data_IF_720018831930
#
_entry.id   IF_720018831930
#
_cell.length_a   1.000
_cell.length_b   1.000
_cell.length_c   1.000
_cell.angle_alpha   90.00
_cell.angle_beta   90.00
_cell.angle_gamma   90.00
#
_symmetry.space_group_name_H-M   'P 1'
#
loop_
_entity.id
_entity.type
_entity.pdbx_description
1 polymer ?
#
# COMPACT_ATOMS: atom_id res chain seq x y z
N UNK A 1 1.69 -1.29 12.79
CA UNK A 1 0.44 -1.88 11.82
C UNK A 1 0.86 -3.39 12.53
N UNK A 2 -0.25 -4.10 13.70
CA UNK A 2 0.20 -5.46 13.59
C UNK A 2 -0.10 -6.27 12.45
N UNK A 3 -0.08 -7.41 12.49
CA UNK A 3 -0.11 -8.59 12.27
C UNK A 3 -1.39 -8.95 11.46
N UNK A 4 -2.50 -8.86 12.39
CA UNK A 4 -3.63 -9.34 11.95
C UNK A 4 -4.71 -7.36 11.28
N UNK A 5 -3.68 -6.27 11.12
CA UNK A 5 -4.66 -5.37 10.77
C UNK A 5 -3.81 -5.51 8.75
N UNK A 6 -3.06 -6.17 8.51
CA UNK A 6 -2.84 -6.95 7.51
C UNK A 6 -3.23 -7.17 6.32
N UNK A 7 -4.01 -6.51 5.42
CA UNK A 7 -4.74 -7.08 4.15
C UNK A 7 -3.86 -7.52 2.74
N UNK A 8 -4.61 -8.77 2.82
CA UNK A 8 -3.60 -8.81 1.32
C UNK A 8 -4.97 -9.40 0.59
N UNK A 9 -4.80 -9.18 -0.68
CA UNK A 9 -6.17 -9.71 -1.88
C UNK A 9 -5.08 -10.72 -2.37
N UNK A 10 -5.66 -12.13 -2.66
CA UNK A 10 -5.29 -12.82 -3.68
C UNK A 10 -5.82 -12.93 -5.09
N UNK A 11 -5.42 -13.18 -5.94
CA UNK A 11 -5.95 -13.02 -7.44
C UNK A 11 -5.57 -14.16 -8.11
N UNK A 12 -5.90 -15.01 -8.19
CA UNK A 12 -5.98 -16.22 -9.73
C UNK A 12 -6.96 -17.09 -10.03
N UNK A 13 -6.85 -17.72 -11.02
CA UNK A 13 -8.44 -18.06 -11.55
C UNK A 13 -8.70 -19.73 -11.44
N UNK A 14 -7.11 -19.99 -10.94
CA UNK A 14 -6.90 -21.25 -10.28
C UNK A 14 -7.24 -21.30 -9.10
N UNK A 15 -8.61 -22.71 -8.30
CA UNK A 15 -8.93 -22.45 -6.64
C UNK A 15 -7.69 -23.12 -5.55
N UNK A 16 -7.20 -24.02 -6.66
CA UNK A 16 -6.03 -24.57 -5.54
C UNK A 16 -5.00 -24.26 -5.02
N UNK A 17 -4.94 -23.08 -5.98
CA UNK A 17 -3.48 -22.15 -5.95
C UNK A 17 -3.85 -20.60 -4.74
N UNK A 18 -5.10 -20.32 -5.32
CA UNK A 18 -5.30 -19.27 -4.14
C UNK A 18 -5.78 -20.33 -2.46
N UNK A 19 -6.59 -21.30 -2.41
CA UNK A 19 -6.06 -22.12 -1.65
C UNK A 19 -5.43 -22.19 -0.33
N UNK A 20 -4.51 -22.75 -1.19
CA UNK A 20 -2.86 -23.23 -0.56
C UNK A 20 -1.83 -21.73 0.04
N UNK A 21 -2.18 -20.88 -0.82
CA UNK A 21 -1.27 -19.58 -0.32
C UNK A 21 -2.62 -18.74 0.83
N UNK A 22 -3.68 -18.98 0.62
CA UNK A 22 -4.78 -18.39 1.28
C UNK A 22 -4.36 -18.89 3.29
N UNK A 23 -4.21 -20.74 2.63
CA UNK A 23 -4.30 -21.17 4.33
C UNK A 23 -2.57 -20.59 5.09
N UNK A 24 -1.35 -20.68 3.86
CA UNK A 24 0.11 -20.45 4.61
C UNK A 24 -0.30 -18.77 5.18
N UNK A 25 -0.67 -17.89 4.31
CA UNK A 25 -0.95 -16.58 4.52
C UNK A 25 -1.54 -16.39 5.63
N UNK A 26 -3.21 -16.88 5.71
CA UNK A 26 -4.01 -16.99 7.16
C UNK A 26 -3.21 -17.36 8.40
N UNK A 27 -2.45 -18.48 8.38
CA UNK A 27 -1.53 -18.88 9.51
C UNK A 27 -0.68 -18.28 9.97
N UNK A 28 -0.23 -16.90 9.05
CA UNK A 28 0.48 -15.88 9.89
C UNK A 28 0.07 -14.83 10.49
N UNK A 29 -1.56 -15.05 10.47
CA UNK A 29 -2.07 -14.29 11.01
C UNK A 29 -2.83 -12.53 9.94
N UNK A 30 -2.60 -12.81 8.92
CA UNK A 30 -3.13 -11.99 7.74
C UNK A 30 -4.27 -12.05 7.38
N UNK A 31 -5.33 -10.67 7.12
CA UNK A 31 -6.54 -10.98 6.43
C UNK A 31 -6.35 -11.52 5.38
N UNK A 32 -6.90 -12.51 4.58
CA UNK A 32 -6.93 -12.54 3.04
C UNK A 32 -8.31 -12.42 2.49
N UNK A 33 -8.18 -11.70 1.29
CA UNK A 33 -9.55 -12.33 0.22
C UNK A 33 -8.85 -12.79 -0.95
N UNK A 34 -9.85 -13.22 -1.48
CA UNK A 34 -9.59 -13.84 -3.15
C UNK A 34 -10.35 -12.70 -3.58
N UNK A 35 -10.00 -13.50 -5.28
CA UNK A 35 -10.72 -12.83 -6.54
C UNK A 35 -10.30 -14.10 -7.28
N UNK A 36 -11.07 -14.18 -8.42
CA UNK A 36 -10.64 -15.34 -9.37
C UNK A 36 -10.54 -14.81 -10.54
N UNK A 37 -10.59 -13.17 -10.83
CA UNK A 37 -10.21 -12.41 -12.14
C UNK A 37 -9.88 -11.46 -11.83
N UNK A 38 -9.83 -10.74 -12.60
CA UNK A 38 -8.90 -9.06 -12.99
C UNK A 38 -10.12 -8.20 -12.44
N UNK A 39 -11.43 -8.35 -12.86
CA UNK A 39 -12.92 -7.30 -12.77
C UNK A 39 -13.12 -7.91 -11.31
N UNK A 40 -13.23 -8.81 -10.57
CA UNK A 40 -13.67 -8.98 -9.54
C UNK A 40 -12.00 -8.39 -7.97
N UNK A 41 -11.18 -8.46 -8.51
CA UNK A 41 -10.26 -8.05 -8.25
C UNK A 41 -10.10 -6.29 -7.91
N UNK A 42 -10.30 -6.15 -8.91
CA UNK A 42 -10.49 -4.35 -8.52
C UNK A 42 -11.87 -4.00 -7.79
N UNK A 43 -13.08 -4.56 -8.03
CA UNK A 43 -14.17 -4.55 -6.89
C UNK A 43 -14.27 -4.80 -5.27
N UNK A 44 -13.25 -5.84 -5.56
CA UNK A 44 -12.48 -5.95 -3.87
C UNK A 44 -11.62 -5.24 -3.41
N UNK A 45 -10.75 -5.12 -4.06
CA UNK A 45 -9.42 -3.56 -3.62
C UNK A 45 -10.64 -2.75 -3.44
N UNK A 46 -11.62 -2.02 -3.75
CA UNK A 46 -11.91 -0.79 -3.72
C UNK A 46 -12.86 -0.91 -1.99
N UNK A 47 -13.30 -1.97 -1.66
CA UNK A 47 -13.81 -2.52 -0.54
C UNK A 47 -13.22 -2.72 0.62
N UNK A 48 -11.83 -3.35 0.05
CA UNK A 48 -11.01 -4.25 1.35
C UNK A 48 -9.73 -3.60 1.55
N UNK A 49 -9.35 -2.49 0.46
CA UNK A 49 -8.58 -1.53 0.30
C UNK A 49 -6.78 -2.78 1.34
N UNK A 50 -6.73 -3.53 0.10
CA UNK A 50 -5.66 -4.27 0.21
C UNK A 50 -4.07 -3.23 0.80
N UNK A 51 -2.86 -3.90 1.84
CA UNK A 51 -1.40 -3.22 1.22
C UNK A 51 -0.65 -4.02 0.69
N UNK A 52 -1.30 -5.53 0.41
CA UNK A 52 -0.71 -6.18 -0.96
C UNK A 52 -1.65 -6.71 -1.67
N UNK A 53 -1.18 -6.94 -2.93
CA UNK A 53 -2.05 -7.71 -3.78
C UNK A 53 -1.42 -9.32 -4.38
N UNK A 54 -1.46 -10.04 -4.16
CA UNK A 54 -0.77 -10.97 -5.36
C UNK A 54 -1.72 -11.78 -6.22
N UNK A 55 -0.93 -11.26 -7.61
CA UNK A 55 -1.70 -11.12 -8.66
C UNK A 55 -1.25 -12.53 -9.75
N UNK A 56 -2.04 -13.16 -10.05
CA UNK A 56 -1.73 -13.94 -11.42
C UNK A 56 -1.77 -13.32 -12.63
N UNK A 57 -0.68 -13.24 -13.59
CA UNK A 57 -0.24 -12.45 -14.69
C UNK A 57 -1.77 -13.47 -15.85
N UNK A 58 -1.60 -14.66 -15.80
CA UNK A 58 -2.58 -15.41 -16.65
C UNK A 58 -3.77 -15.67 -16.13
N UNK A 59 -4.84 -14.67 -16.97
CA UNK A 59 -6.24 -14.78 -16.35
C UNK A 59 -6.90 -14.97 -17.30
N UNK A 60 -8.30 -15.13 -17.43
CA UNK A 60 -9.61 -14.82 -18.71
C UNK A 60 -9.89 -13.33 -18.10
N UNK A 61 -10.55 -12.80 -19.74
CA UNK A 61 -11.64 -11.54 -19.77
C UNK A 61 -10.42 -10.55 -18.84
N UNK A 62 -9.60 -10.05 -18.14
CA UNK A 62 -9.01 -9.02 -17.41
C UNK A 62 -7.86 -10.06 -17.31
N UNK A 63 -6.72 -9.83 -17.47
CA UNK A 63 -5.46 -10.19 -17.50
C UNK A 63 -4.61 -9.69 -16.33
N UNK A 64 -3.48 -10.17 -15.71
CA UNK A 64 -3.18 -9.22 -14.24
C UNK A 64 -2.53 -7.81 -14.49
N UNK A 65 -1.70 -8.12 -15.47
CA UNK A 65 -0.79 -6.90 -15.97
C UNK A 65 -1.98 -5.63 -16.26
N UNK A 66 -2.89 -6.11 -17.15
CA UNK A 66 -4.24 -4.45 -17.19
C UNK A 66 -4.86 -4.49 -15.92
N UNK A 67 -5.18 -5.44 -14.94
CA UNK A 67 -5.61 -5.67 -13.63
C UNK A 67 -4.47 -4.36 -13.20
N UNK A 68 -3.44 -4.64 -12.94
CA UNK A 68 -2.27 -3.91 -12.08
C UNK A 68 -2.34 -1.95 -12.47
N UNK A 69 -2.58 -2.20 -13.91
CA UNK A 69 -2.35 -0.96 -14.97
C UNK A 69 -3.72 -0.07 -14.29
N UNK A 70 -4.39 -0.67 -14.22
CA UNK A 70 -6.29 0.03 -13.65
C UNK A 70 -6.04 -0.02 -12.21
N UNK A 71 -5.70 -0.53 -11.64
CA UNK A 71 -5.21 -0.33 -10.09
C UNK A 71 -4.55 0.51 -10.04
N UNK A 72 -3.18 1.14 -10.84
CA UNK A 72 -2.31 1.99 -10.66
C UNK A 72 -2.95 3.62 -10.72
N UNK A 73 -4.14 3.16 -11.61
CA UNK A 73 -4.66 4.80 -11.98
C UNK A 73 -5.49 5.36 -11.15
N UNK A 74 -6.02 4.35 -9.99
CA UNK A 74 -6.54 4.84 -9.26
C UNK A 74 -5.95 4.99 -7.69
N UNK A 75 -5.99 6.38 -7.37
CA UNK A 75 -4.97 6.99 -6.22
C UNK A 75 -4.71 6.78 -4.84
N UNK A 76 -5.50 5.24 -4.75
CA UNK A 76 -6.34 4.85 -3.28
C UNK A 76 -5.01 3.73 -3.96
N UNK A 77 -4.53 3.05 -4.72
CA UNK A 77 -3.71 2.08 -4.79
C UNK A 77 -2.34 2.29 -5.02
N UNK A 78 -1.49 3.15 -5.49
CA UNK A 78 -0.59 4.03 -5.51
C UNK A 78 0.36 3.65 -4.78
N UNK A 79 0.42 3.00 -3.59
CA UNK A 79 1.33 3.00 -2.34
C UNK A 79 1.26 1.29 -2.16
N UNK A 80 -0.02 0.30 -2.78
CA UNK A 80 -0.37 -1.05 -2.67
C UNK A 80 1.12 -2.07 -2.95
N UNK A 81 1.45 -2.68 -2.16
CA UNK A 81 2.62 -3.59 -2.93
C UNK A 81 1.40 -4.37 -3.99
N UNK A 82 2.27 -5.03 -5.27
CA UNK A 82 1.38 -5.66 -6.14
C UNK A 82 2.94 -6.85 -6.62
N UNK A 83 2.17 -8.09 -6.09
CA UNK A 83 3.41 -9.18 -6.43
C UNK A 83 2.90 -9.78 -7.52
N UNK A 84 3.41 -9.74 -8.60
CA UNK A 84 2.64 -11.03 -9.83
C UNK A 84 2.92 -12.82 -9.38
N UNK A 85 2.21 -13.81 -9.50
CA UNK A 85 2.26 -14.89 -10.16
C UNK A 85 2.75 -14.73 -11.30
N UNK A 86 4.12 -15.76 -12.09
CA UNK A 86 4.56 -16.14 -13.03
C UNK A 86 4.56 -17.20 -13.46
N UNK A 87 4.24 -17.49 -14.98
CA UNK A 87 4.83 -19.09 -15.07
C UNK A 87 6.07 -18.97 -15.41
N UNK A 88 6.52 -20.32 -15.39
CA UNK A 88 8.40 -20.01 -15.38
C UNK A 88 8.57 -20.29 -17.31
N UNK A 89 9.27 -19.75 -17.87
CA UNK A 89 9.77 -19.29 -18.97
C UNK A 89 9.35 -18.12 -19.45
N UNK A 90 8.45 -16.82 -18.89
CA UNK A 90 7.54 -16.22 -19.68
C UNK A 90 8.69 -14.67 -19.23
N UNK A 91 9.85 -14.53 -19.83
CA UNK A 91 11.23 -13.64 -20.01
C UNK A 91 9.94 -12.11 -20.38
N UNK A 92 8.76 -12.21 -20.77
CA UNK A 92 8.43 -11.06 -21.49
C UNK A 92 7.49 -10.47 -20.43
N UNK A 93 6.59 -11.42 -19.77
CA UNK A 93 6.19 -11.06 -18.61
C UNK A 93 6.49 -10.45 -17.99
N UNK A 94 7.50 -11.15 -17.44
CA UNK A 94 8.23 -10.52 -16.49
C UNK A 94 8.55 -8.71 -16.21
N UNK A 95 8.86 -8.53 -17.70
CA UNK A 95 9.29 -7.03 -17.79
C UNK A 95 8.53 -6.26 -18.20
N UNK A 96 6.88 -7.26 -18.95
CA UNK A 96 5.65 -5.67 -19.01
C UNK A 96 5.00 -6.09 -17.39
N UNK A 97 5.78 -6.70 -16.65
CA UNK A 97 4.89 -6.99 -14.99
C UNK A 97 5.37 -5.54 -14.16
N UNK A 98 7.18 -5.28 -14.75
CA UNK A 98 7.62 -4.48 -13.89
C UNK A 98 6.97 -3.01 -14.69
N UNK A 99 6.94 -2.80 -15.76
CA UNK A 99 6.56 -1.52 -16.64
C UNK A 99 5.05 -1.58 -15.93
N UNK A 100 3.73 -2.28 -15.95
CA UNK A 100 2.75 -1.86 -15.34
C UNK A 100 2.82 -1.76 -13.60
N UNK A 101 3.62 -1.41 -13.34
CA UNK A 101 4.12 -0.80 -12.09
C UNK A 101 3.92 -2.21 -10.66
N UNK A 102 4.65 -3.06 -10.67
CA UNK A 102 4.75 -4.10 -9.91
C UNK A 102 5.89 -4.03 -9.07
N UNK A 103 5.56 -4.27 -7.91
CA UNK A 103 6.95 -4.28 -7.07
C UNK A 103 7.93 -5.60 -6.95
N UNK A 104 7.48 -7.15 -7.46
CA UNK A 104 8.29 -8.32 -6.91
C UNK A 104 7.07 -8.89 -7.71
N UNK A 105 7.73 -9.81 -8.18
CA UNK A 105 6.98 -11.23 -8.86
C UNK A 105 7.73 -12.65 -7.97
N UNK A 106 6.77 -13.45 -8.13
CA UNK A 106 7.22 -15.15 -7.98
C UNK A 106 6.78 -15.82 -8.87
N UNK A 107 7.51 -16.98 -8.79
CA UNK A 107 7.67 -18.00 -10.26
C UNK A 107 6.56 -19.41 -9.92
N UNK A 108 5.63 -19.69 -10.56
CA UNK A 108 4.54 -20.91 -10.45
C UNK A 108 6.05 -22.00 -11.05
N UNK A 109 5.84 -23.30 -9.95
CA UNK A 109 4.44 -23.88 -9.29
C UNK A 109 5.43 -23.06 -7.63
N UNK A 110 4.44 -22.13 -6.44
CA UNK A 110 4.36 -21.50 -5.73
C UNK A 110 4.79 -22.00 -4.58
N UNK A 111 5.95 -22.16 -3.79
CA UNK A 111 6.56 -22.88 -2.92
C UNK A 111 5.99 -22.06 -1.79
N UNK A 112 4.92 -22.38 -0.43
CA UNK A 112 4.50 -21.79 0.22
C UNK A 112 5.47 -21.12 0.79
N UNK A 113 6.35 -21.59 1.51
CA UNK A 113 7.49 -20.69 2.51
C UNK A 113 8.42 -19.63 1.75
N UNK A 114 8.60 -19.99 0.45
CA UNK A 114 9.40 -18.96 -0.20
C UNK A 114 8.13 -17.21 -0.30
N UNK A 115 6.63 -17.73 -1.14
CA UNK A 115 6.36 -16.61 -1.02
C UNK A 115 6.11 -16.06 0.44
N UNK A 116 5.48 -16.82 1.60
CA UNK A 116 5.51 -16.40 2.83
C UNK A 116 6.87 -15.65 3.18
N UNK A 117 7.87 -15.70 2.95
CA UNK A 117 9.23 -15.03 3.60
C UNK A 117 9.13 -13.43 2.45
N UNK A 118 8.78 -13.34 1.05
CA UNK A 118 8.83 -12.37 0.23
C UNK A 118 8.01 -11.66 0.72
N UNK A 119 6.48 -12.31 1.08
CA UNK A 119 5.81 -11.57 1.41
C UNK A 119 5.69 -10.61 3.04
N UNK A 120 6.58 -11.32 3.23
CA UNK A 120 7.21 -10.61 4.53
C UNK A 120 8.03 -9.67 4.35
N UNK A 121 8.95 -10.02 3.37
CA UNK A 121 10.07 -9.05 3.33
C UNK A 121 9.06 -7.58 2.52
N UNK A 122 8.69 -7.67 1.54
CA UNK A 122 7.34 -6.52 1.05
C UNK A 122 7.02 -5.66 2.33
N UNK A 123 6.28 -6.28 2.75
CA UNK A 123 5.61 -5.87 3.98
C UNK A 123 6.56 -4.99 5.14
N UNK A 124 7.67 -5.40 5.13
CA UNK A 124 8.76 -4.79 6.06
C UNK A 124 9.20 -3.47 5.77
N UNK A 125 8.95 -3.34 3.79
CA UNK A 125 9.59 -2.31 3.41
C UNK A 125 8.01 -1.25 3.56
N UNK A 126 7.36 -1.86 3.11
CA UNK A 126 5.68 -0.98 3.16
C UNK A 126 6.07 -0.12 4.68
N UNK A 127 6.14 -0.99 5.66
CA UNK A 127 6.62 -0.19 7.27
C UNK A 127 7.55 0.70 7.89
N UNK A 128 8.41 0.54 7.02
CA UNK A 128 9.88 1.57 7.01
C UNK A 128 9.47 2.82 6.29
N UNK A 129 8.61 2.43 5.15
CA UNK A 129 7.82 3.68 4.26
C UNK A 129 6.91 4.42 5.14
N UNK A 130 6.12 4.08 5.91
CA UNK A 130 5.74 4.23 6.47
C UNK A 130 5.95 4.86 7.86
N UNK A 131 7.01 4.28 8.57
CA UNK A 131 8.35 4.93 9.64
C UNK A 131 8.66 6.17 8.97
N UNK A 132 9.19 5.98 7.98
CA UNK A 132 9.95 7.15 7.35
C UNK A 132 8.79 8.68 6.78
N UNK A 133 7.36 8.07 6.24
CA UNK A 133 6.21 9.26 6.44
C UNK A 133 5.73 9.30 7.53
N UNK A 134 5.93 9.06 8.54
CA UNK A 134 5.67 9.35 10.25
C UNK A 134 6.73 10.56 10.14
N UNK A 135 7.79 10.70 9.73
CA UNK A 135 8.67 11.53 10.26
C UNK A 135 9.14 12.49 8.93
N UNK A 136 8.62 13.80 8.56
CA UNK A 136 9.06 14.58 7.75
C UNK A 136 10.49 15.23 8.05
N UNK A 137 11.55 15.25 7.26
CA UNK A 137 12.79 15.53 7.03
C UNK A 137 13.54 16.85 6.43
N UNK A 138 13.26 18.10 6.77
CA UNK A 138 13.88 18.74 6.28
C UNK A 138 14.98 19.71 6.80
N UNK A 139 16.33 19.45 6.37
CA UNK A 139 17.66 19.65 6.76
C UNK A 139 17.81 19.62 8.55
N UNK A 140 17.22 20.91 9.40
CA UNK A 140 17.50 20.79 10.70
C UNK A 140 15.93 20.50 11.12
N UNK A 141 15.22 20.09 10.23
CA UNK A 141 13.68 20.21 10.70
C UNK A 141 13.36 18.89 10.56
N UNK A 142 12.71 18.23 12.00
CA UNK A 142 11.91 16.96 11.68
C UNK A 142 10.54 16.79 12.69
N UNK A 143 9.78 16.36 12.26
CA UNK A 143 8.19 16.43 12.06
C UNK A 143 8.19 14.86 12.31
N UNK A 144 7.55 14.32 13.37
CA UNK A 144 7.34 13.01 13.70
C UNK A 144 5.44 13.06 14.30
N UNK A 145 4.95 12.70 13.30
CA UNK A 145 3.42 12.59 13.42
C UNK A 145 2.87 11.74 14.56
N UNK A 146 3.98 10.37 14.51
CA UNK A 146 3.17 9.28 16.03
C UNK A 146 3.70 10.04 17.07
N UNK A 147 4.89 10.12 17.50
CA UNK A 147 5.35 10.98 18.58
C UNK A 147 4.28 12.52 19.00
N UNK A 148 3.97 13.25 17.74
CA UNK A 148 3.50 15.09 17.76
C UNK A 148 4.63 15.18 18.14
N UNK A 149 5.71 15.50 17.52
CA UNK A 149 6.86 15.82 18.02
C UNK A 149 7.41 16.78 16.87
N UNK A 150 7.88 17.54 17.29
CA UNK A 150 8.81 18.52 16.05
C UNK A 150 10.26 19.06 17.01
N UNK A 151 10.94 18.66 16.14
CA UNK A 151 12.50 19.32 16.87
C UNK A 151 12.85 20.04 15.50
N UNK A 152 13.92 21.09 16.14
CA UNK A 152 14.39 22.18 15.27
C UNK A 152 15.81 22.07 15.59
N UNK A 153 16.92 21.89 14.79
CA UNK A 153 18.43 21.84 15.24
C UNK A 153 18.57 20.85 16.27
N UNK A 154 18.29 19.85 16.54
CA UNK A 154 18.36 18.77 17.17
C UNK A 154 17.41 19.56 18.84
N UNK A 155 16.78 20.63 19.27
CA UNK A 155 16.23 21.10 19.87
C UNK A 155 14.42 20.73 19.91
N UNK A 156 14.06 20.42 20.73
CA UNK A 156 12.30 20.13 20.53
C UNK A 156 11.47 21.11 20.62
N UNK A 157 10.65 21.42 19.69
CA UNK A 157 9.45 22.72 19.78
C UNK A 157 8.28 22.39 20.54
N UNK A 158 7.69 22.78 21.52
CA UNK A 158 6.80 22.28 22.11
C UNK A 158 5.50 23.03 20.87
N UNK A 159 4.40 22.81 20.70
CA UNK A 159 3.43 23.50 20.13
C UNK A 159 2.28 22.41 20.03
N UNK A 160 0.82 23.74 20.48
CA UNK A 160 -0.54 22.63 20.30
C UNK A 160 -0.67 21.85 19.22
N UNK A 161 -1.72 20.95 19.42
CA UNK A 161 -1.86 19.82 18.50
C UNK A 161 -2.28 20.73 17.21
N UNK A 162 -3.28 21.00 17.19
CA UNK A 162 -4.03 21.57 15.69
C UNK A 162 -2.48 22.76 15.11
N UNK A 163 -1.90 23.03 15.85
CA UNK A 163 -0.32 24.05 14.66
C UNK A 163 -0.07 22.76 13.85
N UNK A 164 0.61 21.69 15.56
CA UNK A 164 1.04 21.04 14.78
C UNK A 164 0.84 19.70 13.57
N UNK A 165 -0.83 19.79 13.79
CA UNK A 165 -1.63 19.18 12.65
C UNK A 165 -1.13 20.11 11.25
N UNK A 166 -1.38 21.69 11.23
CA UNK A 166 -1.35 22.23 10.05
C UNK A 166 0.17 22.14 9.55
N UNK A 167 1.19 22.46 10.30
CA UNK A 167 2.66 21.96 10.22
C UNK A 167 3.33 20.72 9.40
N UNK A 168 2.30 20.00 9.80
CA UNK A 168 2.23 18.59 9.29
C UNK A 168 1.68 18.57 7.79
N UNK A 169 0.35 18.68 7.54
CA UNK A 169 -0.03 19.01 6.39
C UNK A 169 0.85 19.86 5.55
N UNK A 170 1.22 20.99 5.49
CA UNK A 170 2.15 21.47 4.99
C UNK A 170 3.25 21.35 3.90
N UNK A 171 3.89 20.70 5.31
CA UNK A 171 5.36 19.69 5.18
C UNK A 171 5.41 18.69 4.40
N UNK A 172 3.90 17.70 4.48
CA UNK A 172 3.82 16.55 3.39
C UNK A 172 3.71 16.61 2.05
N UNK A 173 3.91 17.83 1.77
CA UNK A 173 3.50 18.22 0.32
C UNK A 173 4.34 19.72 0.10
N UNK A 174 5.85 19.46 -0.26
CA UNK A 174 6.63 21.13 -0.11
C UNK A 174 6.05 21.36 -1.65
N UNK A 175 5.95 22.83 -1.93
CA UNK A 175 5.51 22.98 -3.15
C UNK A 175 3.90 23.33 -3.31
N UNK A 176 3.36 22.59 -2.78
CA UNK A 176 2.01 22.54 -3.03
C UNK A 176 1.05 23.77 -2.26
N UNK A 177 0.32 24.56 -3.46
CA UNK A 177 -0.75 25.15 -2.55
C UNK A 177 -2.37 24.90 -2.30
N UNK A 178 -2.46 24.96 -1.06
CA UNK A 178 -3.54 24.05 0.36
C UNK A 178 -4.77 25.45 -0.34
N UNK A 179 -5.87 24.77 -0.97
CA UNK A 179 -7.11 25.66 -0.58
C UNK A 179 -7.43 26.01 1.25
N UNK A 180 -8.18 27.20 1.37
CA UNK A 180 -7.95 27.27 2.98
C UNK A 180 -9.14 26.62 3.44
N UNK A 181 -10.15 26.43 2.70
CA UNK A 181 -11.68 24.86 2.66
C UNK A 181 -10.72 23.79 3.29
N UNK A 182 -9.68 23.30 2.15
CA UNK A 182 -9.18 22.04 2.04
C UNK A 182 -8.27 21.58 3.76
N UNK A 183 -7.74 23.14 4.07
CA UNK A 183 -7.22 23.43 5.23
C UNK A 183 -7.86 22.92 6.90
N UNK A 184 -9.37 23.93 6.31
CA UNK A 184 -10.17 24.04 8.08
C UNK A 184 -10.55 22.57 7.80
N UNK A 185 -10.88 21.59 6.41
CA UNK A 185 -11.72 20.45 7.04
C UNK A 185 -11.09 19.52 7.51
N UNK A 186 -9.68 19.25 6.95
CA UNK A 186 -8.73 18.32 7.33
C UNK A 186 -8.23 18.45 8.73
N UNK A 187 -8.31 19.78 9.37
CA UNK A 187 -7.63 20.07 10.41
C UNK A 187 -8.66 20.25 11.83
N UNK A 188 -9.57 20.74 11.50
CA UNK A 188 -10.74 20.69 12.09
C UNK A 188 -12.25 20.45 11.93
N UNK A 189 -12.32 19.53 10.80
CA UNK A 189 -13.36 18.76 10.40
C UNK A 189 -14.35 19.30 9.51
N UNK A 190 -15.33 19.07 9.12
CA UNK A 190 -16.17 19.33 8.09
C UNK A 190 -17.52 20.32 8.96
N UNK A 191 -17.27 19.77 10.37
CA UNK A 191 -18.60 20.88 11.15
C UNK A 191 -18.00 22.76 11.66
N UNK A 192 -16.84 22.78 11.58
CA UNK A 192 -16.59 24.25 11.41
C UNK A 192 -17.17 25.26 10.45
N UNK A 193 -18.41 26.14 10.34
CA UNK A 193 -18.52 27.26 10.25
C UNK A 193 -17.68 27.93 10.32
N UNK A 194 -16.91 28.69 9.47
CA UNK A 194 -15.84 30.04 9.62
C UNK A 194 -17.25 31.14 9.24
N UNK A 195 -16.86 32.20 10.15
CA UNK A 195 -18.04 33.29 9.76
C UNK A 195 -16.89 34.35 9.28
#
# INVERSE_FOLDING_TARGET
>A
MKKEDIRILLVDDEPDILEIIRFNLEKVGYQIKTASNGLDAIKVSKKFLPHLIILDVMMPDLDGIETCERLRQDERFQETIIMFLTARGEDYSYVAAFDAGADDSVTKPVKPKVLVSKVKGLLRRLKKREATSSQLVFNNLVIDREEYKVTLKGKELSMPRKEFELLYLLASKPGKVFKRENIMEKIWGSDVVVG
#
